data_IF_892550510722
#
_entry.id   IF_892550510722
#
_cell.length_a   1.000
_cell.length_b   1.000
_cell.length_c   1.000
_cell.angle_alpha   90.00
_cell.angle_beta   90.00
_cell.angle_gamma   90.00
#
_symmetry.space_group_name_H-M   'P 1'
#
loop_
_entity.id
_entity.type
_entity.pdbx_description
1 polymer ?
#
# COMPACT_ATOMS: atom_id res chain seq x y z
N UNK A 1 -36.85 -5.67 -50.27
CA UNK A 1 -37.35 -4.34 -49.93
C UNK A 1 -36.45 -3.45 -48.87
N UNK A 2 -35.34 -2.87 -49.47
CA UNK A 2 -35.00 -1.32 -49.76
C UNK A 2 -35.30 -0.89 -48.20
N UNK A 3 -33.88 -0.68 -47.24
CA UNK A 3 -32.97 0.81 -47.55
C UNK A 3 -33.44 2.11 -47.22
N UNK A 4 -32.30 2.21 -46.06
CA UNK A 4 -32.35 3.55 -45.70
C UNK A 4 -32.67 5.18 -45.04
N UNK A 5 -32.34 5.56 -44.43
CA UNK A 5 -30.91 6.23 -43.93
C UNK A 5 -30.64 7.18 -42.89
N UNK A 6 -29.40 7.35 -42.99
CA UNK A 6 -28.89 8.75 -42.09
C UNK A 6 -29.10 10.24 -41.75
N UNK A 7 -28.85 10.92 -41.18
CA UNK A 7 -28.66 12.40 -41.53
C UNK A 7 -27.22 12.58 -41.33
N UNK A 8 -26.74 13.13 -42.63
CA UNK A 8 -25.12 13.98 -42.39
C UNK A 8 -24.96 15.20 -42.06
N UNK A 9 -23.75 15.34 -41.76
CA UNK A 9 -23.16 16.92 -40.82
C UNK A 9 -24.35 18.11 -42.08
N UNK A 10 -24.38 19.25 -41.02
CA UNK A 10 -24.16 20.95 -42.07
C UNK A 10 -22.90 21.47 -41.09
N UNK A 11 -21.89 22.15 -41.42
CA UNK A 11 -21.07 23.17 -41.38
C UNK A 11 -21.59 24.20 -40.81
N UNK A 12 -20.81 24.82 -39.88
CA UNK A 12 -21.03 26.51 -39.90
C UNK A 12 -19.12 26.73 -38.94
N UNK A 13 -19.10 27.26 -39.88
CA UNK A 13 -17.52 27.86 -39.28
C UNK A 13 -17.66 29.39 -39.29
N UNK A 14 -17.33 30.49 -37.71
CA UNK A 14 -16.89 31.47 -37.64
C UNK A 14 -15.74 31.30 -36.74
N UNK A 15 -14.86 32.26 -37.37
CA UNK A 15 -13.24 32.59 -36.65
C UNK A 15 -13.87 33.12 -35.33
N UNK A 16 -13.17 32.96 -34.43
CA UNK A 16 -12.48 33.70 -33.19
C UNK A 16 -11.73 33.65 -32.36
N UNK A 17 -10.63 35.02 -32.11
CA UNK A 17 -9.28 34.51 -31.99
C UNK A 17 -9.17 34.43 -30.48
N UNK A 18 -7.84 33.34 -30.12
CA UNK A 18 -7.05 33.81 -28.85
C UNK A 18 -7.18 33.18 -27.36
N UNK A 19 -6.08 33.20 -26.76
CA UNK A 19 -5.90 31.93 -25.68
C UNK A 19 -5.85 31.96 -24.65
N UNK A 20 -6.26 30.62 -23.67
CA UNK A 20 -6.16 30.44 -22.09
C UNK A 20 -6.33 29.32 -21.61
N UNK A 21 -5.23 28.19 -21.96
CA UNK A 21 -4.82 27.93 -20.65
C UNK A 21 -5.98 27.59 -19.26
N UNK A 22 -6.06 26.82 -18.99
CA UNK A 22 -5.46 25.92 -17.72
C UNK A 22 -5.81 24.49 -17.60
N UNK A 23 -4.73 23.86 -17.61
CA UNK A 23 -4.84 22.16 -16.94
C UNK A 23 -5.56 22.40 -15.66
N UNK A 24 -6.87 21.79 -15.15
CA UNK A 24 -7.20 21.62 -14.19
C UNK A 24 -6.66 20.46 -12.88
N UNK A 25 -5.48 21.07 -12.51
CA UNK A 25 -5.04 20.34 -12.17
C UNK A 25 -5.69 20.16 -10.76
N UNK A 26 -6.31 19.55 -9.99
CA UNK A 26 -6.77 19.52 -8.59
C UNK A 26 -5.52 19.73 -7.59
N UNK A 27 -5.96 20.91 -6.78
CA UNK A 27 -4.67 21.15 -5.68
C UNK A 27 -4.61 20.23 -4.98
N UNK A 28 -4.04 19.14 -4.57
CA UNK A 28 -3.67 18.66 -3.60
C UNK A 28 -2.71 19.71 -2.35
N UNK A 29 -3.67 19.66 -1.37
CA UNK A 29 -3.39 20.58 -0.16
C UNK A 29 -2.58 19.66 0.34
N UNK A 30 -0.93 20.42 1.17
CA UNK A 30 0.13 19.67 1.49
C UNK A 30 0.17 20.51 2.83
N UNK A 31 0.31 19.72 4.00
CA UNK A 31 0.91 20.44 5.06
C UNK A 31 2.29 20.22 5.38
N UNK A 32 3.09 21.09 5.29
CA UNK A 32 4.71 21.18 5.28
C UNK A 32 4.82 20.91 6.65
N UNK A 33 5.68 20.11 6.66
CA UNK A 33 6.82 19.91 7.85
C UNK A 33 7.50 21.41 7.90
N UNK A 34 7.90 21.57 9.42
CA UNK A 34 8.57 23.02 9.69
C UNK A 34 10.10 22.73 9.41
N UNK A 35 10.41 23.45 7.99
CA UNK A 35 12.21 24.00 8.13
C UNK A 35 12.71 23.38 6.46
N UNK A 36 11.55 22.49 5.76
CA UNK A 36 11.64 21.94 4.34
C UNK A 36 11.41 22.44 3.30
N UNK A 37 12.01 22.94 2.43
CA UNK A 37 11.16 23.05 0.86
C UNK A 37 10.40 22.08 0.20
N UNK A 38 9.23 22.55 -0.23
CA UNK A 38 8.25 21.58 -1.16
C UNK A 38 8.91 21.06 -2.26
N UNK A 39 10.44 21.63 -2.63
CA UNK A 39 10.92 20.39 -3.52
C UNK A 39 11.30 19.34 -2.83
N UNK A 40 12.39 19.58 -1.59
CA UNK A 40 13.50 18.35 -0.88
C UNK A 40 12.36 17.36 -0.83
N UNK A 41 11.05 17.69 -0.90
CA UNK A 41 10.09 16.54 -0.37
C UNK A 41 9.54 15.86 -1.30
N UNK A 42 9.06 16.69 -2.43
CA UNK A 42 8.92 15.53 -4.03
C UNK A 42 10.41 14.83 -4.11
N UNK A 43 11.45 15.37 -4.04
CA UNK A 43 12.56 14.60 -4.63
C UNK A 43 12.57 13.41 -3.71
N UNK A 44 13.04 13.53 -2.06
CA UNK A 44 12.71 12.32 -1.70
C UNK A 44 11.81 11.44 -1.33
N UNK A 45 10.52 11.78 -2.49
CA UNK A 45 9.30 11.03 -2.80
C UNK A 45 9.66 10.22 -3.81
N UNK A 46 10.56 10.94 -4.50
CA UNK A 46 10.87 9.84 -6.49
C UNK A 46 12.75 8.89 -5.81
N UNK A 47 11.69 7.59 -6.14
CA UNK A 47 12.63 6.76 -6.09
C UNK A 47 13.89 6.62 -7.65
N UNK A 48 15.00 7.17 -7.22
CA UNK A 48 15.95 6.81 -8.34
C UNK A 48 16.31 5.60 -8.75
N UNK A 49 17.03 4.96 -9.69
CA UNK A 49 17.34 3.34 -10.56
C UNK A 49 18.36 2.68 -9.70
N UNK A 50 19.03 3.43 -8.80
CA UNK A 50 19.39 2.79 -8.18
C UNK A 50 19.11 2.42 -6.71
N UNK A 51 17.83 2.91 -6.43
CA UNK A 51 17.34 2.68 -4.95
C UNK A 51 16.39 1.10 -5.49
N UNK A 52 15.73 1.22 -6.65
CA UNK A 52 14.92 0.29 -6.81
C UNK A 52 15.98 -1.21 -7.38
N UNK A 53 17.22 -0.88 -7.50
CA UNK A 53 18.11 -1.86 -7.76
C UNK A 53 18.35 -2.70 -6.34
N UNK A 54 18.53 -1.66 -5.24
CA UNK A 54 18.73 -2.31 -3.72
C UNK A 54 17.59 -2.89 -3.13
N UNK A 55 16.39 -1.95 -3.34
CA UNK A 55 15.36 -2.79 -2.95
C UNK A 55 14.85 -4.24 -3.50
N UNK A 56 14.74 -4.33 -4.35
CA UNK A 56 14.57 -5.47 -5.27
C UNK A 56 15.85 -6.09 -5.02
N UNK A 57 17.05 -6.10 -4.90
CA UNK A 57 18.27 -6.93 -3.82
C UNK A 57 18.20 -7.40 -2.71
N UNK A 58 17.47 -6.68 -2.10
CA UNK A 58 17.04 -6.38 -0.63
C UNK A 58 18.05 -5.73 0.18
N UNK A 59 17.26 -4.94 0.96
CA UNK A 59 17.75 -4.04 2.04
C UNK A 59 17.64 -4.18 3.48
N UNK A 60 18.51 -3.70 4.24
CA UNK A 60 18.03 -3.80 5.75
C UNK A 60 17.52 -2.12 6.37
N UNK A 61 17.18 -2.34 7.41
CA UNK A 61 15.93 -1.85 8.15
C UNK A 61 16.39 -0.18 8.14
N UNK A 62 17.91 0.10 8.22
CA UNK A 62 18.58 0.95 8.36
C UNK A 62 18.79 1.71 7.06
N UNK A 63 19.47 1.34 6.08
CA UNK A 63 19.30 1.76 4.66
C UNK A 63 17.64 2.27 4.60
N UNK A 64 16.57 1.39 4.51
CA UNK A 64 15.43 1.40 4.06
C UNK A 64 15.30 3.28 5.19
N UNK A 65 15.20 2.82 6.43
CA UNK A 65 14.62 4.05 7.00
C UNK A 65 15.48 5.56 6.51
N UNK A 66 16.78 4.68 6.31
CA UNK A 66 17.68 6.43 5.97
C UNK A 66 16.64 6.90 4.17
N UNK A 67 16.65 5.71 3.47
CA UNK A 67 16.17 6.32 2.70
C UNK A 67 14.61 6.83 2.76
N UNK A 68 13.84 6.17 3.17
CA UNK A 68 12.04 7.28 3.06
C UNK A 68 12.03 7.68 4.07
N UNK A 69 13.27 8.39 5.32
CA UNK A 69 13.22 9.92 5.87
C UNK A 69 13.20 11.03 4.83
N UNK A 70 12.05 12.15 5.46
CA UNK A 70 11.89 13.51 4.50
C UNK A 70 10.63 12.90 3.99
N UNK A 71 10.28 11.72 3.53
CA UNK A 71 8.81 11.53 2.36
C UNK A 71 7.86 12.17 3.20
N UNK A 72 7.86 12.45 4.22
CA UNK A 72 6.68 13.46 5.09
C UNK A 72 5.44 12.71 4.84
N UNK A 73 4.29 13.38 5.04
CA UNK A 73 2.98 12.35 5.62
C UNK A 73 2.40 12.71 4.09
N UNK A 74 1.34 11.48 4.18
CA UNK A 74 0.84 11.03 2.75
C UNK A 74 -0.89 10.65 2.89
N UNK A 75 -1.52 11.46 1.98
CA UNK A 75 -2.92 11.13 2.35
C UNK A 75 -3.86 9.54 1.87
N UNK A 76 -4.46 9.78 2.51
CA UNK A 76 -5.27 7.75 2.11
C UNK A 76 -5.17 8.15 0.43
N UNK A 77 -5.05 6.37 0.92
CA UNK A 77 -4.60 5.95 -0.82
C UNK A 77 -6.52 5.85 -1.71
N UNK A 78 -6.45 6.21 -2.88
CA UNK A 78 -7.23 6.95 -3.66
C UNK A 78 -7.97 5.35 -4.24
N UNK A 79 -9.11 4.75 -3.43
CA UNK A 79 -10.13 3.91 -3.72
C UNK A 79 -10.36 4.04 -5.64
N UNK A 80 -10.90 2.87 -5.84
CA UNK A 80 -11.94 2.48 -6.97
C UNK A 80 -11.20 2.65 -8.30
N UNK A 81 -9.80 2.23 -8.07
CA UNK A 81 -9.13 2.90 -9.47
C UNK A 81 -7.23 1.44 -9.29
N UNK A 82 -6.96 1.32 -10.45
CA UNK A 82 -5.45 0.24 -10.49
C UNK A 82 -4.58 1.60 -10.49
N UNK A 83 -3.50 1.08 -9.65
CA UNK A 83 -2.19 1.84 -9.08
C UNK A 83 -0.35 0.79 -9.75
N UNK A 84 0.06 1.30 -10.22
CA UNK A 84 1.59 0.63 -10.09
C UNK A 84 2.50 1.07 -8.52
N UNK A 85 2.89 0.13 -7.89
CA UNK A 85 3.26 0.51 -6.65
C UNK A 85 5.03 -1.27 -6.83
N UNK A 86 5.42 -0.77 -5.73
CA UNK A 86 6.19 -1.71 -4.99
C UNK A 86 5.79 -2.67 -3.62
N UNK A 87 5.58 -4.08 -4.11
CA UNK A 87 5.24 -5.02 -3.07
C UNK A 87 6.39 -5.14 -2.11
N UNK A 88 6.73 -4.58 -1.09
CA UNK A 88 8.01 -4.74 -0.23
C UNK A 88 7.50 -5.74 1.10
N UNK A 89 8.27 -7.13 1.19
CA UNK A 89 8.12 -8.24 2.21
C UNK A 89 9.16 -8.01 2.98
N UNK A 90 9.14 -8.04 4.35
CA UNK A 90 9.93 -8.25 5.48
C UNK A 90 10.01 -9.70 5.75
N UNK A 91 12.04 -9.90 6.14
CA UNK A 91 11.98 -11.09 6.21
C UNK A 91 12.60 -11.28 7.66
N UNK A 92 11.95 -11.57 8.97
CA UNK A 92 12.54 -11.68 10.05
C UNK A 92 13.93 -12.58 10.44
N UNK A 93 13.73 -13.22 9.46
CA UNK A 93 15.02 -14.66 9.50
C UNK A 93 15.91 -14.10 8.92
N UNK A 94 16.44 -13.32 7.61
CA UNK A 94 17.47 -12.26 7.59
C UNK A 94 17.38 -10.84 7.88
N UNK A 95 16.35 -10.37 8.22
CA UNK A 95 16.24 -8.75 8.65
C UNK A 95 16.51 -8.21 7.58
N UNK A 96 16.04 -8.24 6.47
CA UNK A 96 15.98 -7.82 4.87
C UNK A 96 15.01 -7.64 4.90
N UNK A 97 14.37 -6.14 3.91
CA UNK A 97 13.48 -5.74 3.18
C UNK A 97 13.67 -6.07 1.63
N UNK A 98 12.21 -6.83 0.87
CA UNK A 98 13.11 -7.25 -0.65
C UNK A 98 11.73 -6.63 -1.29
N UNK A 99 11.35 -6.05 -2.11
CA UNK A 99 10.42 -5.24 -3.25
C UNK A 99 10.30 -6.40 -4.47
N UNK A 100 9.41 -5.66 -5.01
CA UNK A 100 8.70 -6.67 -6.11
C UNK A 100 7.98 -5.56 -6.97
N UNK A 101 8.14 -5.17 -8.07
CA UNK A 101 7.50 -4.53 -8.67
C UNK A 101 5.81 -4.99 -9.35
N UNK A 102 4.97 -4.50 -8.90
CA UNK A 102 3.79 -4.84 -8.85
C UNK A 102 2.33 -3.64 -9.45
N UNK A 103 1.00 -4.49 -10.27
CA UNK A 103 -0.10 -3.72 -10.20
C UNK A 103 -1.36 -4.08 -9.50
N UNK A 104 -1.64 -2.95 -8.67
CA UNK A 104 -2.96 -3.30 -7.46
C UNK A 104 -4.30 -2.89 -8.61
N UNK A 105 -5.35 -3.15 -7.68
CA UNK A 105 -6.44 -2.52 -7.97
C UNK A 105 -6.92 -2.72 -6.34
N UNK A 106 -7.57 -0.76 -6.26
CA UNK A 106 -7.67 -0.71 -4.62
C UNK A 106 -9.43 -0.67 -5.01
N UNK A 107 -9.98 -1.59 -4.10
CA UNK A 107 -11.23 -1.80 -4.29
C UNK A 107 -12.05 -0.72 -3.01
N UNK A 108 -13.66 -2.01 -3.13
CA UNK A 108 -14.37 -0.70 -1.72
C UNK A 108 -14.15 -0.99 -0.49
N UNK A 109 -14.06 -0.49 0.38
CA UNK A 109 -13.90 -0.33 2.36
C UNK A 109 -14.66 -1.96 2.39
N UNK A 110 -14.30 -2.77 3.24
CA UNK A 110 -14.70 -3.84 3.84
C UNK A 110 -16.06 -3.31 4.94
N UNK A 111 -17.04 -4.19 4.15
CA UNK A 111 -18.09 -4.16 5.75
C UNK A 111 -17.68 -4.94 7.01
N UNK A 112 -17.29 -4.48 7.86
CA UNK A 112 -17.24 -5.02 9.10
C UNK A 112 -17.49 -5.34 10.02
N UNK A 113 -18.25 -6.26 10.94
CA UNK A 113 -19.09 -6.03 12.34
C UNK A 113 -18.39 -5.40 13.33
N UNK A 114 -16.83 -5.12 13.51
CA UNK A 114 -16.02 -4.04 14.42
C UNK A 114 -15.52 -3.69 13.60
N UNK A 115 -15.51 -1.96 13.42
CA UNK A 115 -14.28 -1.26 12.79
C UNK A 115 -13.41 -0.99 13.69
N UNK A 116 -12.19 -0.85 13.09
CA UNK A 116 -10.75 -0.42 14.07
C UNK A 116 -10.50 0.70 14.29
N UNK A 117 -10.28 1.10 15.15
CA UNK A 117 -10.29 2.78 15.64
C UNK A 117 -9.33 3.13 14.71
N UNK A 118 -7.88 2.73 14.43
CA UNK A 118 -7.10 3.93 13.80
C UNK A 118 -7.24 3.47 12.05
N UNK A 119 -7.23 2.28 11.37
CA UNK A 119 -7.13 2.43 10.16
C UNK A 119 -8.18 1.84 9.55
N UNK A 120 -8.97 2.16 8.53
CA UNK A 120 -9.56 1.73 7.64
C UNK A 120 -9.11 0.10 6.87
N UNK A 121 -10.20 -0.88 6.24
CA UNK A 121 -9.90 -1.90 5.67
C UNK A 121 -10.80 -1.95 4.27
N UNK A 122 -10.26 -2.04 3.37
CA UNK A 122 -10.23 -2.25 1.81
C UNK A 122 -9.59 -2.88 0.64
N UNK A 123 -10.82 -3.55 0.14
CA UNK A 123 -9.96 -4.88 -0.85
C UNK A 123 -9.14 -4.11 -1.82
N UNK A 124 -7.76 -5.21 -1.99
CA UNK A 124 -7.00 -5.06 -2.88
C UNK A 124 -6.98 -6.64 -3.44
N UNK A 125 -6.55 -6.47 -4.67
CA UNK A 125 -6.89 -6.82 -5.99
C UNK A 125 -5.37 -7.31 -6.66
N UNK A 126 -4.86 -8.11 -6.71
CA UNK A 126 -3.51 -7.91 -7.35
C UNK A 126 -3.61 -8.12 -8.93
N UNK A 127 -2.92 -7.47 -9.51
CA UNK A 127 -3.25 -7.27 -10.93
C UNK A 127 -2.30 -8.47 -11.63
N UNK A 128 -0.84 -8.20 -10.69
CA UNK A 128 -0.06 -9.57 -11.46
C UNK A 128 0.00 -10.53 -11.39
N UNK A 129 0.60 -11.63 -12.21
CA UNK A 129 -0.03 -13.02 -12.23
C UNK A 129 0.89 -13.90 -11.03
N UNK A 130 2.33 -13.30 -10.51
CA UNK A 130 3.15 -14.10 -9.32
C UNK A 130 2.63 -13.88 -8.22
N UNK A 131 1.77 -13.14 -7.48
CA UNK A 131 0.81 -13.21 -6.72
C UNK A 131 -0.12 -14.29 -6.72
N UNK A 132 -0.08 -15.10 -5.81
CA UNK A 132 -1.66 -16.03 -5.75
C UNK A 132 -2.66 -15.60 -5.81
N UNK A 133 -3.67 -16.41 -6.43
CA UNK A 133 -5.23 -15.65 -6.96
C UNK A 133 -6.03 -15.47 -5.42
N UNK A 134 -6.01 -14.99 -4.70
CA UNK A 134 -6.23 -14.60 -3.30
C UNK A 134 -6.96 -13.34 -2.83
N UNK A 135 -7.70 -13.27 -1.96
CA UNK A 135 -8.56 -12.28 -1.29
C UNK A 135 -7.55 -11.26 -0.29
N UNK A 136 -7.35 -9.88 -1.00
CA UNK A 136 -6.45 -9.38 0.18
C UNK A 136 -6.91 -7.79 0.64
N UNK A 137 -6.65 -7.94 1.64
CA UNK A 137 -7.84 -6.52 2.58
C UNK A 137 -6.27 -5.63 2.88
N UNK A 138 -6.36 -4.28 2.02
CA UNK A 138 -5.57 -3.00 2.18
C UNK A 138 -6.14 -2.57 3.56
N UNK A 139 -4.97 -2.21 4.50
CA UNK A 139 -5.16 -0.89 5.66
C UNK A 139 -4.65 -0.14 5.24
N UNK A 140 -5.16 1.00 5.46
CA UNK A 140 -4.55 2.74 5.61
C UNK A 140 -5.21 3.28 6.80
N UNK A 141 -4.14 4.14 7.66
CA UNK A 141 -4.88 4.99 8.45
C UNK A 141 -5.77 6.02 8.29
N UNK A 142 -6.69 6.57 9.10
CA UNK A 142 -7.88 7.05 9.38
C UNK A 142 -7.06 8.40 8.95
N UNK A 143 -5.96 8.38 9.95
CA UNK A 143 -5.53 10.15 9.83
C UNK A 143 -4.06 10.37 9.06
N UNK A 144 -3.45 11.04 8.27
CA UNK A 144 -2.35 11.30 7.48
C UNK A 144 -1.46 10.76 8.34
N UNK A 145 -0.43 9.71 8.28
CA UNK A 145 0.61 9.29 8.47
C UNK A 145 2.14 9.61 7.69
N UNK A 146 3.50 9.39 7.98
CA UNK A 146 4.36 9.24 7.38
C UNK A 146 4.56 7.48 7.35
N UNK A 147 5.37 7.23 6.19
CA UNK A 147 5.29 5.71 5.40
C UNK A 147 5.58 5.05 6.39
N UNK A 148 6.53 5.72 7.29
CA UNK A 148 7.04 4.39 8.60
C UNK A 148 5.84 3.75 9.66
N UNK A 149 5.22 4.42 9.83
CA UNK A 149 4.23 3.60 11.03
C UNK A 149 3.50 2.31 9.92
N UNK A 150 3.50 2.63 8.85
CA UNK A 150 2.92 1.24 7.90
C UNK A 150 3.75 0.01 7.90
N UNK A 151 5.71 0.49 7.72
CA UNK A 151 6.62 -0.36 8.12
C UNK A 151 6.61 -0.63 9.47
N UNK A 152 6.80 0.23 10.53
CA UNK A 152 6.66 -0.85 12.09
C UNK A 152 5.40 -1.72 12.22
N UNK A 153 4.28 -1.54 11.81
CA UNK A 153 3.77 -2.84 11.97
C UNK A 153 4.20 -3.42 11.50
N UNK A 154 4.21 -3.72 10.35
CA UNK A 154 4.52 -4.88 9.20
C UNK A 154 6.06 -5.65 10.20
N UNK A 155 6.91 -4.67 10.25
CA UNK A 155 8.16 -6.07 10.86
C UNK A 155 7.53 -6.50 12.57
N UNK A 156 6.85 -5.39 13.15
CA UNK A 156 6.21 -5.92 14.39
C UNK A 156 5.26 -7.20 13.51
N UNK A 157 4.76 -7.38 13.06
CA UNK A 157 3.48 -8.67 12.38
C UNK A 157 4.49 -9.54 11.72
N UNK A 158 5.51 -9.66 11.41
CA UNK A 158 6.27 -10.83 10.17
C UNK A 158 7.48 -11.47 12.13
N UNK A 159 7.43 -9.66 12.55
CA UNK A 159 8.74 -10.42 13.92
C UNK A 159 7.49 -11.49 14.98
N UNK A 160 5.74 -11.21 15.41
CA UNK A 160 5.28 -12.16 15.89
C UNK A 160 5.12 -13.71 14.78
N UNK A 161 5.08 -13.41 13.58
CA UNK A 161 5.07 -14.66 13.45
C UNK A 161 6.20 -15.57 13.36
N UNK A 162 7.30 -14.99 13.28
CA UNK A 162 8.46 -15.89 13.43
C UNK A 162 8.59 -16.04 15.02
N UNK A 163 7.99 -15.39 15.69
CA UNK A 163 8.19 -16.21 17.13
C UNK A 163 7.10 -17.12 17.17
N UNK A 164 5.72 -17.31 16.63
CA UNK A 164 4.91 -18.39 16.07
C UNK A 164 5.52 -19.26 15.71
N UNK A 165 6.37 -19.34 14.40
CA UNK A 165 7.22 -20.36 13.83
C UNK A 165 7.59 -21.37 15.06
N UNK A 166 8.26 -20.27 15.79
CA UNK A 166 9.78 -21.17 16.62
C UNK A 166 8.61 -21.45 17.58
N UNK A 167 7.57 -21.07 18.50
CA UNK A 167 7.08 -22.04 19.18
C UNK A 167 5.92 -23.21 18.48
N UNK A 168 5.69 -23.26 17.31
CA UNK A 168 5.46 -24.36 16.90
C UNK A 168 6.19 -25.51 16.94
N UNK A 169 7.40 -24.95 16.26
CA UNK A 169 8.35 -26.17 16.61
C UNK A 169 8.80 -26.37 17.73
N UNK A 170 8.71 -26.19 18.59
CA UNK A 170 8.93 -26.43 20.19
C UNK A 170 7.91 -27.59 20.33
N UNK A 171 6.82 -27.22 20.10
CA UNK A 171 5.00 -28.06 20.35
C UNK A 171 5.60 -29.16 19.48
N UNK A 172 5.60 -29.21 17.98
CA UNK A 172 6.38 -30.50 17.52
C UNK A 172 7.03 -31.44 18.04
N UNK A 173 8.03 -31.14 18.50
CA UNK A 173 9.46 -31.54 19.56
C UNK A 173 8.54 -31.99 20.57
N UNK A 174 7.63 -32.08 21.34
CA UNK A 174 6.74 -32.34 22.48
C UNK A 174 5.40 -33.19 21.91
N UNK A 175 5.13 -33.27 20.48
CA UNK A 175 4.18 -34.09 20.00
C UNK A 175 3.27 -33.44 19.98
N UNK A 176 2.69 -32.47 20.89
CA UNK A 176 1.41 -31.52 20.23
C UNK A 176 1.51 -31.24 18.91
N UNK A 177 -0.14 -31.55 18.87
CA UNK A 177 -0.43 -31.66 17.45
C UNK A 177 -0.63 -30.15 16.91
N UNK A 178 -1.24 -29.21 17.86
CA UNK A 178 -2.00 -28.14 17.54
C UNK A 178 -1.11 -26.78 16.86
N UNK A 179 -1.50 -25.91 16.29
CA UNK A 179 -0.46 -25.21 15.37
C UNK A 179 -1.27 -23.88 15.92
N UNK A 180 -0.96 -22.45 15.77
CA UNK A 180 -1.32 -21.25 15.71
C UNK A 180 -0.44 -20.72 14.48
N UNK A 181 -1.21 -19.33 13.52
CA UNK A 181 -0.38 -18.73 12.19
C UNK A 181 -0.22 -17.36 12.74
N UNK A 182 0.24 -16.52 12.75
CA UNK A 182 0.06 -15.15 12.08
C UNK A 182 0.08 -15.07 10.94
N UNK A 183 -0.88 -14.12 9.93
CA UNK A 183 -1.24 -13.96 8.81
C UNK A 183 -0.11 -13.58 8.02
N UNK A 184 0.60 -13.84 6.73
CA UNK A 184 1.65 -12.72 6.51
C UNK A 184 1.46 -11.46 6.17
N UNK A 185 2.00 -10.13 6.36
CA UNK A 185 1.46 -8.76 5.94
C UNK A 185 2.78 -8.25 5.28
N UNK A 186 2.27 -7.46 4.23
CA UNK A 186 3.54 -6.72 3.35
C UNK A 186 3.14 -5.29 3.31
N UNK A 187 3.88 -4.37 2.76
CA UNK A 187 4.00 -3.00 2.36
C UNK A 187 3.57 -2.92 1.02
N UNK A 188 2.39 -2.03 0.55
CA UNK A 188 2.44 -1.80 -0.58
C UNK A 188 2.64 0.04 -0.87
N UNK A 189 4.07 -0.05 -1.24
CA UNK A 189 4.35 1.95 -1.91
C UNK A 189 3.08 1.79 -3.04
N UNK A 190 2.20 2.98 -3.20
CA UNK A 190 2.14 3.05 -4.57
C UNK A 190 2.82 4.43 -5.21
N UNK A 191 2.76 3.87 -6.26
CA UNK A 191 3.90 4.75 -7.11
C UNK A 191 2.76 5.57 -8.30
N UNK A 192 3.43 6.85 -8.81
CA UNK A 192 3.03 7.31 -10.14
C UNK A 192 4.49 7.60 -11.06
N UNK A 193 4.11 6.94 -11.76
CA UNK A 193 6.02 6.73 -12.18
C UNK A 193 7.23 6.32 -11.23
N UNK A 194 8.30 6.85 -10.90
CA UNK A 194 8.48 6.52 -9.88
C UNK A 194 8.71 6.99 -8.19
N UNK A 195 7.78 8.20 -8.45
CA UNK A 195 7.42 8.65 -7.30
C UNK A 195 5.72 8.41 -6.40
N UNK A 196 6.66 8.56 -4.95
CA UNK A 196 5.90 7.44 -3.89
C UNK A 196 4.50 8.69 -3.91
N UNK A 197 3.33 7.83 -4.19
CA UNK A 197 2.06 8.56 -3.26
C UNK A 197 1.51 8.24 -2.65
N UNK A 198 1.41 7.06 -2.26
CA UNK A 198 0.74 6.94 -0.51
C UNK A 198 1.63 5.39 -0.13
N UNK A 199 0.98 4.77 1.16
CA UNK A 199 1.44 3.55 1.04
C UNK A 199 0.80 2.59 2.18
N UNK A 200 0.51 1.55 2.23
CA UNK A 200 -0.88 0.65 2.81
C UNK A 200 0.17 -0.80 3.19
N UNK A 201 -0.75 -1.16 4.04
CA UNK A 201 -0.08 -2.22 4.96
C UNK A 201 -1.62 -3.10 4.26
N UNK A 202 -0.79 -4.83 3.84
CA UNK A 202 -1.92 -5.80 2.76
C UNK A 202 -2.02 -7.21 3.81
N UNK A 203 -3.01 -7.87 3.72
CA UNK A 203 -2.73 -9.04 3.83
C UNK A 203 -4.01 -10.14 3.51
N UNK A 204 -3.38 -11.17 3.23
CA UNK A 204 -4.21 -12.11 2.96
C UNK A 204 -5.57 -12.16 3.81
N UNK A 205 -7.03 -12.08 3.22
CA UNK A 205 -8.47 -12.06 3.79
C UNK A 205 -8.48 -13.37 4.25
N UNK A 206 -9.05 -13.29 5.53
CA UNK A 206 -9.55 -14.60 6.66
C UNK A 206 -10.86 -14.39 6.00
N UNK A 207 -11.39 -15.64 5.66
CA UNK A 207 -12.84 -15.75 5.84
C UNK A 207 -13.34 -16.76 7.75
N UNK A 208 -14.27 -16.24 7.77
CA UNK A 208 -14.38 -16.73 9.48
C UNK A 208 -15.22 -15.61 10.22
N UNK A 209 -15.00 -15.65 11.15
CA UNK A 209 -15.32 -15.23 12.81
C UNK A 209 -14.54 -14.78 12.85
N UNK A 210 -13.99 -13.40 12.98
CA UNK A 210 -13.20 -12.87 13.77
C UNK A 210 -13.53 -12.24 15.71
N UNK A 211 -12.37 -12.63 16.03
CA UNK A 211 -12.65 -13.13 17.58
C UNK A 211 -11.08 -12.06 18.40
N UNK A 212 -11.25 -11.17 18.65
CA UNK A 212 -10.27 -10.51 19.75
C UNK A 212 -10.39 -11.23 21.12
N UNK A 213 -8.69 -12.17 21.35
CA UNK A 213 -8.62 -12.96 22.51
C UNK A 213 -8.52 -11.71 23.81
N UNK A 214 -7.24 -11.12 23.07
CA UNK A 214 -6.73 -10.24 24.49
C UNK A 214 -6.56 -8.90 24.12
N UNK A 215 -6.53 -7.96 25.13
CA UNK A 215 -6.07 -6.83 25.13
C UNK A 215 -4.89 -6.30 25.54
N UNK A 216 -4.14 -4.75 24.40
CA UNK A 216 -2.57 -4.24 24.38
C UNK A 216 -2.70 -3.50 26.08
N UNK A 217 -3.56 -3.72 26.67
CA UNK A 217 -3.52 -2.43 28.04
C UNK A 217 -3.39 -2.80 29.07
N UNK A 218 -3.85 -4.36 29.22
CA UNK A 218 -4.20 -5.37 30.50
C UNK A 218 -3.37 -6.26 29.87
N UNK A 219 -2.27 -6.45 30.88
CA UNK A 219 -1.43 -7.60 31.21
C UNK A 219 -2.19 -9.00 31.86
N UNK A 220 -2.67 -9.73 31.31
CA UNK A 220 -3.54 -10.99 32.07
C UNK A 220 -2.40 -12.19 32.62
#
# INVERSE_FOLDING_TARGET
AWWLKSPVFSSGSSEGDSPWSYLNSRGSSWVSLPGKTRQEILEARTLQPDDFEKLLAGVRHDWLFQRLENTGIFKPSQLHRAHTALLLKYSKKSELWTAQETAVYLGDYLTVKKKGRQRNAFWVHHLHQEETLGRYVGKDYKEQKGLWHHFTDVERQMTAQHYVTEFNKRLYEQNIPTQIFYIPSTILLILEDKTIKGCISVEPYILGEFVKLSNNTKVV
#
